data_IF_876388918421
#
_entry.id   IF_876388918421
#
_cell.length_a   1.000
_cell.length_b   1.000
_cell.length_c   1.000
_cell.angle_alpha   90.00
_cell.angle_beta   90.00
_cell.angle_gamma   90.00
#
_symmetry.space_group_name_H-M   'P 1'
#
loop_
_entity.id
_entity.type
_entity.pdbx_description
1 polymer ?
#
# COMPACT_ATOMS: atom_id res chain seq x y z
N UNK A 1 -9.54 16.45 -23.51
CA UNK A 1 -9.48 15.36 -21.69
C UNK A 1 -8.21 15.01 -21.76
N UNK A 2 -7.81 16.34 -20.83
CA UNK A 2 -6.48 16.85 -20.05
C UNK A 2 -6.29 15.28 -18.97
N UNK A 3 -5.76 14.16 -19.10
CA UNK A 3 -5.05 13.48 -18.42
C UNK A 3 -4.11 13.77 -18.27
N UNK A 4 -4.09 14.88 -16.96
CA UNK A 4 -2.80 14.61 -15.53
C UNK A 4 -2.06 13.76 -15.73
N UNK A 5 -1.36 13.36 -16.54
CA UNK A 5 0.02 12.27 -16.09
C UNK A 5 0.35 12.39 -14.94
N UNK A 6 -0.93 11.28 -13.99
CA UNK A 6 0.24 11.03 -12.38
C UNK A 6 1.24 11.19 -12.28
N UNK A 7 1.95 12.52 -12.19
CA UNK A 7 3.70 12.80 -11.41
C UNK A 7 4.19 11.12 -10.85
N UNK A 8 4.97 10.83 -11.99
CA UNK A 8 5.43 9.53 -11.29
C UNK A 8 5.63 9.49 -10.20
N UNK A 9 5.41 8.28 -9.32
CA UNK A 9 5.89 7.83 -8.04
C UNK A 9 7.03 7.91 -7.83
N UNK A 10 8.36 8.99 -7.94
CA UNK A 10 9.85 9.14 -7.60
C UNK A 10 9.96 8.53 -6.51
N UNK A 11 9.41 8.21 -5.52
CA UNK A 11 9.35 7.80 -4.32
C UNK A 11 10.24 6.73 -4.28
N UNK A 12 11.15 6.32 -3.48
CA UNK A 12 11.72 5.00 -4.05
C UNK A 12 11.05 4.00 -3.45
N UNK A 13 10.49 4.01 -1.76
CA UNK A 13 9.53 3.66 -0.76
C UNK A 13 8.03 3.45 -1.99
N UNK A 14 7.80 3.59 -2.65
CA UNK A 14 6.52 3.55 -3.64
C UNK A 14 7.25 2.55 -4.75
N UNK A 15 8.03 2.57 -4.97
CA UNK A 15 8.87 1.68 -6.31
C UNK A 15 8.74 0.35 -5.54
N UNK A 16 9.59 0.12 -4.43
CA UNK A 16 9.99 -1.01 -3.28
C UNK A 16 8.19 -1.68 -3.18
N UNK A 17 7.63 -0.75 -3.10
CA UNK A 17 6.45 -1.26 -2.49
C UNK A 17 5.56 -2.03 -3.75
N UNK A 18 5.20 -1.31 -4.09
CA UNK A 18 4.97 -2.00 -5.75
C UNK A 18 5.68 -3.25 -6.02
N UNK A 19 6.57 -3.39 -6.42
CA UNK A 19 7.94 -4.58 -6.79
C UNK A 19 7.24 -5.73 -6.01
N UNK A 20 7.24 -5.33 -4.35
CA UNK A 20 6.74 -6.07 -3.48
C UNK A 20 5.57 -6.88 -4.00
N UNK A 21 4.44 -5.68 -3.92
CA UNK A 21 3.46 -6.35 -4.17
C UNK A 21 3.17 -7.18 -5.65
N UNK A 22 3.60 -6.42 -6.79
CA UNK A 22 3.79 -7.38 -7.57
C UNK A 22 4.06 -8.71 -8.05
N UNK A 23 5.76 -9.12 -7.06
CA UNK A 23 6.07 -10.09 -7.14
C UNK A 23 5.15 -11.23 -5.95
N UNK A 24 4.56 -10.95 -4.96
CA UNK A 24 4.04 -11.66 -4.66
C UNK A 24 2.85 -11.75 -5.04
N UNK A 25 1.88 -10.71 -5.84
CA UNK A 25 0.91 -11.57 -7.18
C UNK A 25 1.14 -12.72 -8.01
N UNK A 26 3.10 -12.72 -8.15
CA UNK A 26 2.84 -13.93 -9.02
C UNK A 26 3.23 -15.30 -7.92
N UNK A 27 3.37 -15.49 -6.56
CA UNK A 27 3.28 -16.46 -6.00
C UNK A 27 1.85 -17.02 -5.64
N UNK A 28 2.03 -18.45 -4.98
CA UNK A 28 1.06 -19.03 -4.47
C UNK A 28 1.76 -19.99 -3.51
N UNK A 29 0.40 -20.38 -2.30
CA UNK A 29 -0.69 -19.41 -2.09
C UNK A 29 -0.71 -17.94 -2.38
N UNK A 30 -1.79 -17.51 -3.13
CA UNK A 30 -2.56 -16.11 -2.59
C UNK A 30 -2.27 -15.62 -1.21
N UNK A 31 -1.52 -15.36 0.00
CA UNK A 31 -2.45 -14.49 0.81
C UNK A 31 -3.17 -13.51 0.97
N UNK A 32 -4.37 -13.29 0.60
CA UNK A 32 -4.95 -12.16 1.01
C UNK A 32 -4.93 -10.81 1.79
N UNK A 33 -4.25 -11.28 3.26
CA UNK A 33 -3.96 -10.20 4.32
C UNK A 33 -2.64 -9.54 3.82
N UNK A 34 -1.76 -10.54 3.21
CA UNK A 34 -0.31 -9.68 2.56
C UNK A 34 -0.50 -8.77 1.44
N UNK A 35 -1.29 -9.27 0.54
CA UNK A 35 -1.93 -8.21 -0.75
C UNK A 35 -2.51 -7.19 -0.23
N UNK A 36 -3.51 -6.71 1.07
CA UNK A 36 -4.28 -5.65 1.99
C UNK A 36 -3.05 -5.04 2.58
N UNK A 37 -2.10 -5.57 2.85
CA UNK A 37 -1.00 -4.96 4.00
C UNK A 37 -0.48 -3.93 2.62
N UNK A 38 0.15 -4.48 1.84
CA UNK A 38 0.96 -3.76 0.47
C UNK A 38 -0.07 -2.29 0.12
N UNK A 39 -0.87 -2.89 -0.41
CA UNK A 39 -2.39 -1.77 -0.64
C UNK A 39 -2.48 -0.92 0.11
N UNK A 40 -2.37 -1.05 1.79
CA UNK A 40 -2.80 -0.13 2.90
C UNK A 40 -1.11 1.09 2.72
N UNK A 41 -0.11 0.52 2.74
CA UNK A 41 1.72 1.16 2.34
C UNK A 41 1.02 2.10 1.67
N UNK A 42 0.89 1.19 0.56
CA UNK A 42 1.24 1.81 -1.05
C UNK A 42 0.27 3.32 -0.86
N UNK A 43 -1.13 3.06 -0.25
CA UNK A 43 -1.63 4.70 -0.35
C UNK A 43 -1.12 5.55 0.82
N UNK A 44 -0.47 4.88 2.01
CA UNK A 44 -0.18 5.52 2.96
C UNK A 44 0.65 6.69 2.52
N UNK A 45 1.67 5.90 1.42
CA UNK A 45 3.00 6.40 0.95
C UNK A 45 2.07 7.52 0.13
N UNK A 46 1.34 7.08 -0.56
CA UNK A 46 0.66 8.27 -1.74
C UNK A 46 0.07 9.72 -1.08
N UNK A 47 -0.29 9.22 0.36
CA UNK A 47 -0.59 10.79 1.48
C UNK A 47 -1.68 10.33 1.88
N UNK A 48 -2.51 9.00 1.57
CA UNK A 48 -4.18 8.91 2.11
C UNK A 48 -3.93 8.63 3.49
N UNK A 49 -5.18 9.02 3.68
CA UNK A 49 -5.31 9.13 5.29
C UNK A 49 -5.40 7.83 5.72
N UNK A 50 -5.62 7.42 7.27
CA UNK A 50 -5.73 6.03 7.62
C UNK A 50 -7.30 5.60 7.34
N UNK A 51 -8.80 6.83 7.36
CA UNK A 51 -9.47 6.79 7.63
C UNK A 51 -10.08 6.57 6.16
N UNK A 52 -9.47 7.13 4.77
CA UNK A 52 -9.48 6.53 3.63
C UNK A 52 -9.14 5.33 3.19
N UNK A 53 -7.81 5.02 3.67
CA UNK A 53 -7.69 3.48 3.43
C UNK A 53 -8.68 2.47 3.61
N UNK A 54 -8.66 2.74 5.24
CA UNK A 54 -9.67 1.42 5.60
C UNK A 54 -10.94 1.60 5.02
N UNK A 55 -11.38 2.64 4.23
CA UNK A 55 -12.66 2.61 3.67
C UNK A 55 -12.59 1.86 2.29
N UNK A 56 -11.21 1.83 1.80
CA UNK A 56 -11.09 1.08 0.44
C UNK A 56 -10.57 -0.03 0.62
N UNK A 57 -9.87 -0.26 1.43
CA UNK A 57 -9.58 -1.66 2.45
C UNK A 57 -10.37 -2.96 2.89
N UNK A 58 -11.57 -2.23 3.42
CA UNK A 58 -12.59 -2.16 4.38
C UNK A 58 -12.03 -2.99 5.31
N UNK A 59 -10.86 -2.29 5.66
CA UNK A 59 -10.66 -2.60 7.79
C UNK A 59 -10.49 -1.28 8.68
N UNK A 60 -10.32 -1.69 9.52
CA UNK A 60 -10.08 -0.53 10.60
C UNK A 60 -9.00 0.41 10.41
N UNK A 61 -9.48 1.96 10.90
CA UNK A 61 -8.19 2.42 10.71
C UNK A 61 -6.85 1.88 11.86
N UNK A 62 -7.31 1.51 13.24
CA UNK A 62 -6.19 0.90 13.56
C UNK A 62 -5.41 -0.42 12.84
N UNK A 63 -6.08 -1.19 12.25
CA UNK A 63 -5.42 -2.06 10.98
C UNK A 63 -4.80 -1.33 10.30
N UNK A 64 -4.90 -0.82 9.66
CA UNK A 64 -4.20 0.22 8.90
C UNK A 64 -2.67 1.05 9.27
N UNK A 65 -3.15 1.25 10.67
CA UNK A 65 -1.90 1.75 11.41
C UNK A 65 -1.10 0.67 11.96
N UNK A 66 -1.59 -0.61 11.95
CA UNK A 66 -0.77 -1.61 12.32
C UNK A 66 0.28 -1.77 11.08
N UNK A 67 -0.34 -2.25 10.42
CA UNK A 67 0.26 -2.16 8.85
C UNK A 67 1.44 -1.35 8.74
N UNK A 68 1.02 0.35 8.18
CA UNK A 68 2.16 1.03 8.33
C UNK A 68 3.06 1.10 9.79
N UNK A 69 2.79 0.92 10.64
CA UNK A 69 4.02 0.83 11.99
C UNK A 69 4.77 -0.26 12.08
N UNK A 70 4.33 -1.69 10.75
CA UNK A 70 5.05 -3.02 11.08
C UNK A 70 6.35 -2.49 9.72
N UNK A 71 5.71 -1.29 8.43
CA UNK A 71 6.39 -1.02 7.50
C UNK A 71 7.67 -0.51 8.46
N UNK A 72 7.00 0.93 8.82
CA UNK A 72 8.28 1.68 9.32
C UNK A 72 9.14 1.16 9.84
N UNK A 73 9.25 -0.44 10.99
CA UNK A 73 9.90 -0.81 11.46
C UNK A 73 11.15 -1.67 10.99
N UNK A 74 10.85 -1.84 9.70
CA UNK A 74 11.38 -2.77 9.09
C UNK A 74 12.96 -1.79 8.42
N UNK A 75 12.79 -0.32 8.03
CA UNK A 75 13.42 0.21 7.91
C UNK A 75 14.29 1.00 8.71
#
# INVERSE_FOLDING_TARGET
>A
MNVKILKEDRDPAIQEVKRAMHDFRKQKPRDSRMFMRYQAILMCLKGRTYKEIGEVIHCTEQTVCSYVRAYKKMD
#
